data_IF_752598949375
#
_entry.id   IF_752598949375
#
_cell.length_a   1.000
_cell.length_b   1.000
_cell.length_c   1.000
_cell.angle_alpha   90.00
_cell.angle_beta   90.00
_cell.angle_gamma   90.00
#
_symmetry.space_group_name_H-M   'P 1'
#
loop_
_entity.id
_entity.type
_entity.pdbx_description
1 polymer ?
#
# COMPACT_ATOMS: atom_id res chain seq x y z
N UNK A 1 -57.99 58.55 16.84
CA UNK A 1 -57.55 57.62 17.03
C UNK A 1 -58.52 56.08 17.59
N UNK A 2 -57.58 55.45 17.23
CA UNK A 2 -58.60 53.41 17.37
C UNK A 2 -59.59 53.88 15.51
N UNK A 3 -58.85 52.63 14.76
CA UNK A 3 -58.59 51.35 14.71
C UNK A 3 -58.09 50.79 13.26
N UNK A 4 -56.94 52.06 12.94
CA UNK A 4 -56.63 51.05 11.71
C UNK A 4 -55.55 49.72 12.12
N UNK A 5 -56.05 48.86 12.53
CA UNK A 5 -55.05 47.71 12.89
C UNK A 5 -55.61 46.67 12.46
N UNK A 6 -56.61 46.60 11.15
CA UNK A 6 -57.38 45.38 10.78
C UNK A 6 -57.36 44.72 9.32
N UNK A 7 -56.10 45.11 9.11
CA UNK A 7 -55.04 45.02 7.64
C UNK A 7 -53.68 44.72 7.72
N UNK A 8 -53.52 44.06 8.69
CA UNK A 8 -52.43 43.07 8.75
C UNK A 8 -52.38 42.03 9.18
N UNK A 9 -53.10 41.17 9.32
CA UNK A 9 -53.29 40.32 9.63
C UNK A 9 -53.91 38.85 7.97
N UNK A 10 -53.41 39.14 7.09
CA UNK A 10 -52.88 38.43 5.55
C UNK A 10 -51.51 38.72 5.32
N UNK A 11 -50.54 37.39 6.00
CA UNK A 11 -48.93 37.16 5.88
C UNK A 11 -48.56 36.62 6.60
N UNK A 12 -48.41 35.37 6.96
CA UNK A 12 -47.57 33.87 6.87
C UNK A 12 -47.87 32.82 6.13
N UNK A 13 -48.14 32.33 4.79
CA UNK A 13 -48.15 31.36 3.57
C UNK A 13 -46.60 30.89 4.18
N UNK A 14 -46.51 29.39 4.95
CA UNK A 14 -45.13 28.94 5.69
C UNK A 14 -44.80 28.66 3.95
N UNK A 15 -43.93 28.58 3.21
CA UNK A 15 -43.70 27.87 2.36
C UNK A 15 -42.82 26.83 3.07
N UNK A 16 -43.67 25.44 2.12
CA UNK A 16 -42.95 23.98 1.99
C UNK A 16 -42.17 24.32 1.76
N UNK A 17 -40.71 23.88 2.48
CA UNK A 17 -39.37 23.66 1.74
C UNK A 17 -39.40 21.49 1.58
N UNK A 18 -39.50 21.70 0.15
CA UNK A 18 -39.57 20.51 -0.03
C UNK A 18 -38.16 19.77 0.80
N UNK A 19 -38.14 19.01 1.34
CA UNK A 19 -36.83 18.70 2.32
C UNK A 19 -36.37 17.17 1.75
N UNK A 20 -34.69 17.08 2.18
CA UNK A 20 -34.21 15.64 1.62
C UNK A 20 -34.97 14.42 1.83
N UNK A 21 -35.37 13.28 1.03
CA UNK A 21 -36.60 12.17 1.23
C UNK A 21 -35.30 11.24 1.59
N UNK A 22 -36.26 9.86 2.36
CA UNK A 22 -35.57 9.00 2.80
C UNK A 22 -34.98 8.44 1.55
N UNK A 23 -35.63 8.36 0.50
CA UNK A 23 -35.53 7.41 -1.31
C UNK A 23 -34.14 8.38 -1.54
N UNK A 24 -33.76 9.72 -1.20
CA UNK A 24 -32.64 10.40 -2.02
C UNK A 24 -31.52 9.42 -0.81
N UNK A 25 -31.82 9.44 0.17
CA UNK A 25 -30.29 8.97 1.05
C UNK A 25 -30.31 7.47 0.88
N UNK A 26 -31.39 6.62 0.63
CA UNK A 26 -31.20 5.60 0.08
C UNK A 26 -30.14 5.41 -1.43
N UNK A 27 -30.80 5.98 -1.91
CA UNK A 27 -29.79 5.88 -3.27
C UNK A 27 -28.41 6.28 -3.30
N UNK A 28 -28.19 7.35 -2.42
CA UNK A 28 -26.68 7.47 -2.46
C UNK A 28 -25.95 6.87 -2.12
N UNK A 29 -26.47 5.94 -0.60
CA UNK A 29 -25.58 4.98 -0.17
C UNK A 29 -25.84 3.95 -0.73
N UNK A 30 -26.67 3.50 -2.31
CA UNK A 30 -26.90 2.57 -2.79
C UNK A 30 -25.33 2.85 -4.10
N UNK A 31 -25.51 3.76 -4.64
CA UNK A 31 -24.28 4.40 -5.54
C UNK A 31 -23.11 4.14 -4.91
N UNK A 32 -23.11 4.51 -3.67
CA UNK A 32 -21.61 4.40 -3.11
C UNK A 32 -21.18 3.33 -2.48
N UNK A 33 -22.06 2.72 -1.87
CA UNK A 33 -21.46 0.56 -2.14
C UNK A 33 -21.55 0.15 -3.16
N UNK A 34 -22.81 0.49 -4.12
CA UNK A 34 -21.85 -0.38 -5.97
C UNK A 34 -20.12 0.54 -6.40
N UNK A 35 -19.75 1.72 -5.75
CA UNK A 35 -18.71 2.41 -6.41
C UNK A 35 -17.57 1.29 -5.46
N UNK A 36 -17.85 1.45 -4.07
CA UNK A 36 -16.80 0.66 -3.08
C UNK A 36 -16.44 -1.16 -3.91
N UNK A 37 -17.58 -1.34 -4.54
CA UNK A 37 -17.07 -2.97 -4.71
C UNK A 37 -16.44 -2.55 -6.54
N UNK A 38 -16.31 -1.58 -7.01
CA UNK A 38 -15.35 -1.31 -8.00
C UNK A 38 -14.12 -0.97 -8.06
N UNK A 39 -14.12 -0.01 -6.50
CA UNK A 39 -12.86 0.40 -6.26
C UNK A 39 -12.20 -0.38 -5.56
N UNK A 40 -12.45 -1.48 -4.60
CA UNK A 40 -11.80 -2.34 -3.71
C UNK A 40 -10.93 -3.64 -4.28
N UNK A 41 -11.54 -4.13 -5.24
CA UNK A 41 -10.51 -5.00 -6.55
C UNK A 41 -9.54 -4.50 -6.63
N UNK A 42 -9.25 -2.85 -7.63
CA UNK A 42 -8.07 -2.44 -8.04
C UNK A 42 -7.44 -2.26 -6.85
N UNK A 43 -7.51 -1.87 -5.78
CA UNK A 43 -7.00 -1.30 -4.26
C UNK A 43 -6.19 -2.86 -4.23
N UNK A 44 -7.04 -4.05 -3.96
CA UNK A 44 -6.44 -5.44 -3.22
C UNK A 44 -5.53 -5.42 -4.30
N UNK A 45 -5.22 -5.84 -5.71
CA UNK A 45 -4.40 -6.18 -6.52
C UNK A 45 -3.18 -5.43 -6.35
N UNK A 46 -3.09 -3.62 -6.04
CA UNK A 46 -2.24 -3.32 -5.76
C UNK A 46 -0.99 -3.76 -4.50
N UNK A 47 -1.41 -4.38 -3.99
CA UNK A 47 -0.49 -4.72 -2.38
C UNK A 47 0.44 -6.17 -3.03
N UNK A 48 -0.15 -6.91 -3.84
CA UNK A 48 0.52 -8.06 -4.17
C UNK A 48 2.19 -7.64 -5.28
N UNK A 49 1.94 -6.71 -5.84
CA UNK A 49 2.78 -6.12 -6.99
C UNK A 49 3.72 -5.15 -6.28
N UNK A 50 3.36 -4.26 -4.90
CA UNK A 50 4.74 -3.63 -4.67
C UNK A 50 4.99 -4.52 -3.64
N UNK A 51 4.78 -5.61 -2.98
CA UNK A 51 5.87 -6.38 -2.30
C UNK A 51 6.94 -7.20 -3.05
N UNK A 52 6.25 -7.82 -4.67
CA UNK A 52 7.05 -8.29 -5.31
C UNK A 52 8.35 -7.35 -5.87
N UNK A 53 8.20 -6.46 -5.87
CA UNK A 53 8.85 -5.33 -6.72
C UNK A 53 9.90 -4.96 -5.63
N UNK A 54 9.28 -4.64 -4.09
CA UNK A 54 10.33 -4.65 -3.22
C UNK A 54 11.30 -5.44 -3.06
N UNK A 55 10.75 -6.36 -3.16
CA UNK A 55 12.00 -8.20 -3.07
C UNK A 55 12.79 -8.15 -3.84
N UNK A 56 12.39 -8.21 -4.97
CA UNK A 56 13.35 -7.89 -6.52
C UNK A 56 14.34 -6.76 -6.37
N UNK A 57 14.16 -5.84 -5.51
CA UNK A 57 15.15 -4.93 -5.43
C UNK A 57 16.00 -4.89 -4.79
N UNK A 58 15.69 -5.52 -3.40
CA UNK A 58 16.12 -5.98 -2.03
C UNK A 58 17.43 -6.70 -2.61
N UNK A 59 17.12 -8.04 -3.55
CA UNK A 59 17.74 -9.26 -4.26
C UNK A 59 18.87 -8.14 -4.59
N UNK A 60 18.42 -7.50 -5.88
CA UNK A 60 19.42 -6.50 -6.34
C UNK A 60 20.87 -5.64 -5.22
N UNK A 61 20.28 -5.03 -4.45
CA UNK A 61 21.35 -4.03 -3.54
C UNK A 61 21.94 -5.06 -2.84
N UNK A 62 21.17 -6.44 -2.15
CA UNK A 62 22.41 -7.35 -1.52
C UNK A 62 23.07 -7.97 -2.20
N UNK A 63 22.99 -8.33 -3.77
CA UNK A 63 23.74 -9.03 -4.83
C UNK A 63 24.96 -8.05 -5.35
N UNK A 64 24.49 -6.54 -5.25
CA UNK A 64 25.65 -5.36 -5.15
C UNK A 64 26.41 -5.56 -4.68
N UNK A 65 26.18 -5.33 -3.16
CA UNK A 65 27.53 -5.73 -1.61
C UNK A 65 27.78 -6.49 -1.40
N UNK A 66 27.07 -8.05 -2.26
CA UNK A 66 28.23 -9.32 -2.01
C UNK A 66 29.29 -9.22 -3.19
N UNK A 67 28.94 -8.12 -3.68
CA UNK A 67 29.66 -8.58 -5.28
C UNK A 67 30.99 -7.14 -4.74
N UNK A 68 30.58 -5.56 -4.35
CA UNK A 68 31.73 -4.95 -3.11
C UNK A 68 32.59 -5.54 -2.68
N UNK A 69 31.53 -6.27 -1.87
CA UNK A 69 32.58 -7.00 -1.04
C UNK A 69 33.67 -8.22 -1.27
N UNK A 70 33.50 -8.97 -1.98
CA UNK A 70 34.33 -9.53 -2.90
C UNK A 70 34.89 -8.70 -4.00
N UNK A 71 34.59 -7.88 -4.72
CA UNK A 71 35.82 -7.35 -5.00
C UNK A 71 37.20 -6.35 -4.35
N UNK A 72 36.43 -5.87 -3.00
CA UNK A 72 37.75 -5.58 -1.96
C UNK A 72 38.63 -6.38 -1.52
N UNK A 73 37.88 -7.55 -0.73
CA UNK A 73 38.24 -8.87 -0.18
C UNK A 73 38.96 -9.57 -0.60
N UNK A 74 38.67 -9.58 -1.86
CA UNK A 74 38.88 -10.92 -3.46
C UNK A 74 38.40 -12.02 -2.60
N UNK A 75 37.26 -12.10 -1.86
CA UNK A 75 36.74 -13.39 -1.18
C UNK A 75 35.04 -12.99 -1.32
N UNK A 76 34.26 -13.91 -0.87
CA UNK A 76 33.20 -14.14 -1.02
C UNK A 76 32.52 -14.00 0.17
N UNK A 77 31.93 -13.27 0.95
CA UNK A 77 31.14 -13.12 2.47
C UNK A 77 30.54 -15.00 2.68
N UNK A 78 30.91 -15.33 3.85
CA UNK A 78 30.54 -16.67 4.35
C UNK A 78 28.85 -16.57 4.59
N UNK A 79 28.50 -15.64 4.91
CA UNK A 79 27.40 -15.43 5.91
C UNK A 79 26.69 -13.90 5.53
N UNK A 80 25.89 -13.36 5.14
CA UNK A 80 24.64 -11.91 4.96
C UNK A 80 25.40 -11.22 6.32
N UNK A 81 25.82 -12.08 7.81
CA UNK A 81 25.89 -11.68 8.65
C UNK A 81 27.47 -10.42 9.03
N UNK A 82 28.07 -11.11 7.64
CA UNK A 82 29.87 -10.75 7.71
C UNK A 82 29.59 -9.35 6.67
N UNK A 83 28.25 -9.24 5.76
CA UNK A 83 28.40 -7.71 4.75
C UNK A 83 27.69 -6.99 6.23
N UNK A 84 27.39 -7.05 7.32
CA UNK A 84 27.23 -6.22 8.27
C UNK A 84 27.96 -5.87 9.51
N UNK A 85 28.96 -6.94 9.60
CA UNK A 85 29.63 -6.44 10.46
C UNK A 85 31.00 -5.84 9.71
N UNK A 86 30.75 -5.99 8.37
CA UNK A 86 31.62 -5.08 7.49
C UNK A 86 31.16 -3.57 6.73
N UNK A 87 30.18 -3.51 7.41
CA UNK A 87 29.44 -2.43 6.84
C UNK A 87 28.97 -1.83 5.59
N UNK A 88 28.33 -3.09 5.06
CA UNK A 88 28.13 -3.03 4.04
C UNK A 88 26.35 -3.41 3.57
N UNK A 89 26.31 -3.90 4.68
CA UNK A 89 24.27 -3.70 5.03
C UNK A 89 24.09 -3.49 6.40
N UNK A 90 23.68 -2.52 6.68
CA UNK A 90 22.68 -2.20 7.74
C UNK A 90 22.07 -2.53 8.47
N UNK A 91 22.18 -3.12 9.66
CA UNK A 91 20.95 -4.26 10.58
C UNK A 91 19.82 -4.37 10.13
N UNK A 92 19.23 -3.00 9.44
CA UNK A 92 17.72 -3.34 8.90
C UNK A 92 17.68 -3.69 7.78
N UNK A 93 18.52 -3.74 6.84
CA UNK A 93 18.38 -4.28 5.88
C UNK A 93 18.98 -5.88 5.98
N UNK A 94 20.24 -6.74 6.63
CA UNK A 94 20.53 -7.71 7.11
C UNK A 94 18.76 -8.45 7.30
N UNK A 95 17.98 -7.89 8.41
CA UNK A 95 16.95 -8.08 8.80
C UNK A 95 15.89 -8.47 8.05
N UNK A 96 15.97 -7.36 6.82
CA UNK A 96 14.59 -7.58 5.90
C UNK A 96 15.51 -8.68 4.93
N UNK A 97 16.78 -8.69 4.38
CA UNK A 97 17.39 -9.91 3.98
C UNK A 97 17.14 -11.28 4.26
N UNK A 98 17.64 -11.68 5.18
CA UNK A 98 17.15 -12.61 6.17
C UNK A 98 15.69 -13.38 6.14
N UNK A 99 14.95 -12.36 5.96
CA UNK A 99 12.80 -12.57 5.74
C UNK A 99 13.06 -13.37 4.26
N UNK A 100 13.57 -12.54 3.66
CA UNK A 100 12.68 -12.37 2.08
C UNK A 100 13.97 -12.78 1.18
N UNK A 101 15.31 -13.47 1.33
CA UNK A 101 16.17 -13.59 0.39
C UNK A 101 16.99 -14.99 1.19
N UNK A 102 17.93 -16.09 0.08
CA UNK A 102 18.34 -17.27 0.74
C UNK A 102 19.80 -16.76 -0.22
N UNK A 103 20.68 -17.07 0.32
CA UNK A 103 22.28 -16.58 -0.01
C UNK A 103 23.00 -18.05 -0.03
N UNK A 104 23.76 -17.76 -1.47
CA UNK A 104 24.25 -19.21 -1.40
C UNK A 104 26.03 -19.13 -1.19
N UNK A 105 26.52 -19.51 0.04
CA UNK A 105 28.01 -18.89 0.18
C UNK A 105 28.92 -19.32 -1.06
N UNK A 106 28.80 -20.57 -1.59
CA UNK A 106 29.71 -21.13 -3.05
C UNK A 106 29.64 -20.41 -3.99
N UNK A 107 28.69 -20.15 -4.18
CA UNK A 107 27.83 -18.92 -5.97
C UNK A 107 28.38 -17.83 -5.83
N UNK A 108 28.16 -16.89 -4.48
CA UNK A 108 28.15 -15.58 -4.23
C UNK A 108 26.72 -14.86 -4.44
N UNK A 109 25.18 -15.74 -4.98
CA UNK A 109 24.18 -15.73 -5.48
C UNK A 109 23.30 -15.79 -4.68
N UNK A 110 22.06 -14.53 -4.47
CA UNK A 110 21.32 -14.11 -3.72
C UNK A 110 20.09 -14.04 -4.12
N UNK A 111 19.14 -15.05 -3.99
CA UNK A 111 17.50 -15.57 -4.94
C UNK A 111 17.01 -15.21 -3.49
N UNK A 112 15.06 -14.95 -4.35
CA UNK A 112 14.38 -14.79 -3.01
C UNK A 112 14.12 -16.11 -2.59
N UNK A 113 13.35 -15.92 -0.71
CA UNK A 113 13.20 -16.93 -0.38
C UNK A 113 11.70 -17.01 0.13
N UNK A 114 11.40 -18.12 -1.62
CA UNK A 114 10.08 -18.04 -1.98
C UNK A 114 9.60 -17.78 -3.12
N UNK A 115 10.28 -17.68 -4.23
CA UNK A 115 9.45 -17.88 -5.62
C UNK A 115 8.88 -19.15 -5.83
N UNK A 116 7.96 -19.78 -4.99
CA UNK A 116 7.09 -20.63 -5.57
C UNK A 116 6.64 -19.50 -7.31
N UNK A 117 6.71 -20.48 -8.25
CA UNK A 117 6.79 -20.00 -9.41
C UNK A 117 4.54 -20.02 -9.65
N UNK A 118 3.97 -19.33 -9.14
CA UNK A 118 2.25 -19.36 -9.43
C UNK A 118 2.18 -17.97 -9.97
N UNK A 119 2.79 -18.56 -11.18
CA UNK A 119 3.03 -17.38 -12.67
C UNK A 119 3.59 -18.35 -13.88
N UNK A 120 2.81 -19.45 -14.25
CA UNK A 120 2.53 -20.50 -15.40
C UNK A 120 1.41 -21.08 -15.52
N UNK A 121 0.53 -20.99 -15.15
CA UNK A 121 -0.56 -22.27 -15.90
C UNK A 121 -1.77 -21.35 -15.57
#
# INVERSE_FOLDING_TARGET
MMQLIKRQWQGMKRKKRKGFTLLEMLLVVFIIAALLLLVLPNLISQQGRVTAQTDEALVTTVQTQVSLYQADQSKLPENLEKLEETGYLSEKQLKQANQVVMYDPKTGNVTVKGSGTNSDS
#
